data_IF_470464104748
#
_entry.id   IF_470464104748
#
_cell.length_a   1.000
_cell.length_b   1.000
_cell.length_c   1.000
_cell.angle_alpha   90.00
_cell.angle_beta   90.00
_cell.angle_gamma   90.00
#
_symmetry.space_group_name_H-M   'P 1'
#
loop_
_entity.id
_entity.type
_entity.pdbx_description
1 polymer ?
#
# COMPACT_ATOMS: atom_id res chain seq x y z
N UNK A 1 17.16 -2.22 -1.83
CA UNK A 1 16.44 -1.38 -0.95
C UNK A 1 15.29 0.11 -1.60
N UNK A 2 14.62 -0.10 -2.30
CA UNK A 2 13.62 0.91 -3.01
C UNK A 2 12.66 1.78 -1.94
N UNK A 3 13.00 3.30 -2.07
CA UNK A 3 12.01 3.83 -1.32
C UNK A 3 11.03 4.41 -1.89
N UNK A 4 9.71 4.63 -1.46
CA UNK A 4 8.30 4.86 -2.13
C UNK A 4 8.90 6.73 -2.67
N UNK A 5 7.89 6.77 -3.60
CA UNK A 5 7.97 8.15 -4.27
C UNK A 5 6.58 8.26 -5.09
N UNK A 6 6.55 9.60 -5.86
CA UNK A 6 5.48 10.48 -6.72
C UNK A 6 5.75 9.79 -8.23
N UNK A 7 7.37 9.80 -8.67
CA UNK A 7 7.68 9.39 -9.77
C UNK A 7 8.74 8.35 -9.84
N UNK A 8 8.47 7.05 -10.29
CA UNK A 8 9.30 5.74 -10.58
C UNK A 8 9.11 6.03 -12.18
N UNK A 9 10.55 5.18 -12.50
CA UNK A 9 11.11 4.72 -14.17
C UNK A 9 12.09 3.82 -13.97
N UNK A 10 11.47 2.71 -15.01
CA UNK A 10 12.58 1.41 -15.37
C UNK A 10 13.78 2.03 -16.43
N UNK A 11 13.63 3.25 -16.96
CA UNK A 11 14.83 3.95 -17.79
C UNK A 11 14.25 3.89 -19.36
N UNK A 12 13.30 2.93 -19.42
CA UNK A 12 12.12 3.50 -20.31
C UNK A 12 10.98 3.99 -20.21
N UNK A 13 10.00 3.47 -19.66
CA UNK A 13 9.43 4.27 -18.95
C UNK A 13 9.31 5.23 -17.76
N UNK A 14 8.10 5.81 -17.20
CA UNK A 14 7.97 6.97 -16.05
C UNK A 14 6.46 7.01 -16.41
N UNK A 15 6.28 6.82 -14.51
CA UNK A 15 4.92 6.62 -14.12
C UNK A 15 5.47 7.79 -13.11
N UNK A 16 3.96 8.34 -13.09
CA UNK A 16 3.49 9.55 -12.95
C UNK A 16 2.53 9.56 -12.19
N UNK A 17 2.57 10.12 -10.51
CA UNK A 17 1.37 10.19 -9.47
C UNK A 17 1.24 11.42 -9.44
N UNK A 18 -0.54 11.35 -10.36
CA UNK A 18 -1.39 12.54 -10.50
C UNK A 18 -2.44 12.27 -9.41
N UNK A 19 -2.99 13.48 -9.37
CA UNK A 19 -4.58 13.83 -8.63
C UNK A 19 -4.92 14.83 -9.76
N UNK A 20 -6.44 15.06 -9.46
CA UNK A 20 -6.98 16.02 -10.36
C UNK A 20 -8.14 16.28 -9.22
N UNK A 21 -8.74 17.25 -9.67
CA UNK A 21 -9.24 18.55 -8.67
C UNK A 21 -10.77 17.53 -8.26
N UNK A 22 -11.32 16.68 -8.40
CA UNK A 22 -12.05 15.35 -8.46
C UNK A 22 -12.11 14.50 -7.61
N UNK A 23 -10.29 14.41 -6.45
CA UNK A 23 -10.29 13.85 -5.85
C UNK A 23 -9.99 12.41 -6.40
N UNK A 24 -9.68 12.25 -7.74
CA UNK A 24 -8.86 10.57 -8.44
C UNK A 24 -7.64 10.97 -8.23
N UNK A 25 -7.17 9.80 -7.96
CA UNK A 25 -5.60 9.42 -7.91
C UNK A 25 -5.41 8.82 -9.49
N UNK A 26 -4.25 8.97 -10.30
CA UNK A 26 -4.32 8.49 -11.79
C UNK A 26 -2.58 8.01 -11.41
N UNK A 27 -2.01 7.20 -12.19
CA UNK A 27 -0.34 6.95 -12.44
C UNK A 27 -0.76 6.89 -14.32
N UNK A 28 0.14 8.03 -14.86
CA UNK A 28 0.23 8.38 -16.24
C UNK A 28 1.35 7.56 -15.89
N UNK A 29 1.41 6.86 -16.83
CA UNK A 29 2.46 5.78 -17.21
C UNK A 29 2.54 6.61 -19.13
N UNK A 30 3.88 7.33 -19.39
CA UNK A 30 4.67 7.76 -20.51
C UNK A 30 6.18 6.93 -20.73
N UNK A 31 5.89 6.55 -22.20
CA UNK A 31 7.23 6.20 -23.04
C UNK A 31 8.03 7.27 -23.44
N UNK A 32 9.14 7.40 -22.54
CA UNK A 32 10.50 8.20 -22.79
C UNK A 32 11.40 7.70 -23.70
N UNK A 33 11.32 6.74 -24.00
CA UNK A 33 12.40 5.82 -24.66
C UNK A 33 12.91 6.20 -25.85
N UNK A 34 11.94 6.94 -26.79
CA UNK A 34 12.29 7.77 -28.11
C UNK A 34 12.92 9.11 -27.80
N UNK A 35 13.15 9.59 -27.50
CA UNK A 35 13.72 11.31 -27.11
C UNK A 35 12.29 12.08 -27.15
N UNK A 36 10.91 11.83 -27.66
CA UNK A 36 9.83 12.57 -27.74
C UNK A 36 9.01 11.72 -26.63
N UNK A 37 8.49 12.00 -25.60
CA UNK A 37 7.88 11.74 -24.60
C UNK A 37 6.32 11.19 -24.73
N UNK A 38 5.94 10.16 -25.09
CA UNK A 38 4.69 10.07 -25.37
C UNK A 38 3.87 9.45 -24.17
N UNK A 39 2.49 9.91 -24.20
CA UNK A 39 1.48 9.03 -22.65
C UNK A 39 0.92 7.71 -23.58
N UNK A 40 1.31 6.44 -22.54
CA UNK A 40 0.79 5.29 -23.16
C UNK A 40 -0.71 4.95 -22.93
N UNK A 41 -0.90 5.59 -21.11
CA UNK A 41 -1.89 4.81 -20.95
C UNK A 41 -2.29 5.45 -19.22
N UNK A 42 -3.14 5.95 -18.32
CA UNK A 42 -3.70 6.08 -16.95
C UNK A 42 -4.08 4.83 -16.34
N UNK A 43 -3.46 4.77 -15.20
CA UNK A 43 -4.06 4.08 -14.67
C UNK A 43 -5.08 4.84 -13.30
N UNK A 44 -6.83 4.95 -13.51
CA UNK A 44 -6.95 5.28 -12.46
C UNK A 44 -7.65 4.41 -11.31
N UNK A 45 -7.65 5.39 -10.31
CA UNK A 45 -7.84 4.74 -8.81
C UNK A 45 -8.96 5.35 -8.42
N UNK A 46 -9.93 4.38 -8.40
CA UNK A 46 -11.33 4.91 -7.88
C UNK A 46 -11.53 4.85 -6.10
N UNK A 47 -12.17 5.61 -5.28
CA UNK A 47 -12.01 5.32 -4.06
C UNK A 47 -11.17 5.19 -3.22
N UNK A 48 -9.42 5.59 -3.80
CA UNK A 48 -8.32 5.28 -3.01
C UNK A 48 -7.24 6.37 -3.12
N UNK A 49 -6.89 7.11 -2.52
CA UNK A 49 -5.77 7.95 -2.34
C UNK A 49 -4.16 7.47 -2.17
N UNK A 50 -4.01 7.36 -3.49
CA UNK A 50 -2.71 7.09 -3.79
C UNK A 50 -1.46 8.60 -3.22
N UNK A 51 -0.87 7.69 -2.67
CA UNK A 51 0.18 8.47 -1.31
C UNK A 51 2.11 8.54 -2.14
N UNK A 52 2.14 7.62 -2.29
CA UNK A 52 3.31 7.23 -2.90
C UNK A 52 3.46 5.44 -3.85
N UNK A 53 4.71 5.46 -4.70
CA UNK A 53 4.65 4.26 -4.95
C UNK A 53 5.85 3.28 -5.09
N UNK A 54 6.15 1.97 -5.65
CA UNK A 54 7.22 1.46 -5.77
C UNK A 54 7.19 1.00 -7.51
N UNK A 55 8.28 0.67 -7.91
CA UNK A 55 8.46 -0.14 -9.43
C UNK A 55 9.25 -1.14 -8.77
N UNK A 56 9.02 -2.45 -9.15
CA UNK A 56 10.33 -3.56 -8.82
C UNK A 56 9.67 -3.97 -10.08
N UNK A 57 10.83 -4.35 -10.91
CA UNK A 57 10.83 -5.22 -12.51
C UNK A 57 9.40 -4.57 -13.29
N UNK A 58 8.35 -5.86 -13.12
CA UNK A 58 7.09 -5.56 -13.78
C UNK A 58 6.04 -5.12 -12.86
N UNK A 59 6.50 -4.85 -11.53
CA UNK A 59 5.74 -4.54 -10.88
C UNK A 59 5.31 -3.19 -10.22
N UNK A 60 4.15 -2.54 -10.15
CA UNK A 60 3.99 -1.19 -9.54
C UNK A 60 3.20 -1.54 -8.96
N UNK A 61 3.41 -0.83 -7.51
CA UNK A 61 2.59 -0.78 -6.12
C UNK A 61 2.71 0.52 -5.66
N UNK A 62 1.06 0.46 -5.78
CA UNK A 62 0.70 1.61 -5.13
C UNK A 62 -0.05 1.82 -3.07
N UNK A 63 1.02 2.40 -2.67
CA UNK A 63 0.71 2.82 -1.30
C UNK A 63 -0.32 3.79 -1.13
N UNK A 64 -1.67 3.56 -0.48
CA UNK A 64 -2.53 4.49 0.00
C UNK A 64 -3.67 4.19 1.18
N UNK A 65 -4.76 4.69 1.14
CA UNK A 65 -5.93 4.34 2.11
C UNK A 65 -7.15 4.68 0.82
N UNK A 66 -8.18 3.80 1.31
CA UNK A 66 -9.40 4.40 0.85
C UNK A 66 -10.26 4.96 1.62
N UNK A 67 -11.01 6.47 1.56
CA UNK A 67 -11.14 7.65 2.08
C UNK A 67 -11.80 7.18 3.28
N UNK A 68 -12.63 7.72 4.03
CA UNK A 68 -13.12 7.13 5.19
C UNK A 68 -12.70 5.65 6.26
N UNK A 69 -11.05 5.39 5.68
CA UNK A 69 -10.59 4.77 6.17
C UNK A 69 -9.49 4.39 7.39
N UNK A 70 -9.23 3.46 8.57
CA UNK A 70 -8.36 3.57 9.17
C UNK A 70 -7.28 2.76 8.67
N UNK A 71 -6.97 2.40 7.41
CA UNK A 71 -6.38 1.13 7.06
C UNK A 71 -5.71 1.50 5.95
N UNK A 72 -4.28 1.47 5.99
CA UNK A 72 -3.37 1.28 4.69
C UNK A 72 -3.48 0.10 3.90
N UNK A 73 -3.04 0.57 2.64
CA UNK A 73 -3.42 -0.72 1.50
C UNK A 73 -2.27 -0.25 0.31
N UNK A 74 -2.00 -1.47 -0.20
CA UNK A 74 -1.10 -1.28 -0.96
C UNK A 74 -1.35 -2.28 -2.12
N UNK A 75 -1.55 -1.34 -3.35
CA UNK A 75 -2.55 -2.31 -4.46
C UNK A 75 -1.23 -2.26 -5.89
N UNK A 76 -1.26 -3.72 -6.40
CA UNK A 76 -0.42 -4.27 -7.16
C UNK A 76 -0.37 -4.13 -8.24
N UNK A 77 0.09 -3.93 -9.80
CA UNK A 77 -0.17 -3.72 -10.66
C UNK A 77 0.55 -4.46 -11.30
N UNK A 78 0.84 -5.45 -12.47
CA UNK A 78 1.36 -6.04 -13.47
C UNK A 78 1.47 -5.45 -14.41
N UNK A 79 2.71 -4.45 -14.85
CA UNK A 79 3.07 -3.42 -16.19
C UNK A 79 4.21 -4.26 -17.10
N UNK A 80 4.02 -5.15 -17.19
CA UNK A 80 4.81 -6.05 -18.84
C UNK A 80 4.05 -5.36 -19.64
N UNK A 81 3.15 -5.10 -19.79
CA UNK A 81 2.52 -4.31 -21.25
C UNK A 81 2.42 -3.08 -19.99
N UNK A 82 3.25 -1.77 -20.72
CA UNK A 82 2.68 -0.71 -19.88
C UNK A 82 1.49 0.36 -20.21
N UNK A 83 1.05 -0.12 -21.94
CA UNK A 83 -0.25 0.29 -22.37
C UNK A 83 -1.52 -0.94 -21.91
N UNK A 84 -1.21 -1.21 -21.49
CA UNK A 84 -2.50 -2.59 -20.42
C UNK A 84 -2.27 -2.90 -19.24
N UNK A 85 -2.02 -2.09 -17.86
CA UNK A 85 -1.20 -2.26 -16.91
C UNK A 85 -3.12 -3.49 -16.49
N UNK A 86 -2.27 -4.41 -15.35
CA UNK A 86 -3.34 -4.95 -14.77
C UNK A 86 -3.69 -5.39 -13.78
N UNK A 87 -4.14 -4.72 -12.56
CA UNK A 87 -4.13 -4.93 -11.25
C UNK A 87 -4.14 -6.71 -10.77
N UNK A 88 -2.93 -7.20 -10.10
CA UNK A 88 -3.14 -8.34 -9.76
C UNK A 88 -2.94 -8.69 -8.59
N UNK A 89 -3.00 -7.55 -7.08
CA UNK A 89 -3.12 -7.90 -6.13
C UNK A 89 -3.41 -6.67 -5.45
N UNK A 90 -4.08 -6.49 -3.96
CA UNK A 90 -4.35 -5.63 -3.15
C UNK A 90 -4.46 -6.19 -1.55
N UNK A 91 -3.07 -5.60 -1.19
CA UNK A 91 -2.71 -6.42 0.18
C UNK A 91 -3.31 -5.29 1.13
N UNK A 92 -3.87 -5.03 2.47
CA UNK A 92 -4.25 -4.53 3.36
C UNK A 92 -4.10 -4.89 4.99
N UNK A 93 -3.55 -3.70 6.14
CA UNK A 93 -3.60 -3.75 7.22
C UNK A 93 -4.22 -2.67 7.95
N UNK A 94 -4.46 -2.83 9.04
CA UNK A 94 -5.22 -1.91 9.89
C UNK A 94 -3.99 -0.66 10.32
N UNK A 95 -4.66 0.64 10.75
CA UNK A 95 -3.90 1.74 10.80
C UNK A 95 -3.09 2.60 9.50
N UNK A 96 -3.37 3.99 9.81
CA UNK A 96 -2.87 4.81 9.45
C UNK A 96 -1.36 4.91 9.16
N UNK A 97 -1.44 4.85 7.10
CA UNK A 97 0.28 4.64 6.69
C UNK A 97 1.17 5.41 7.54
N UNK A 98 2.24 4.93 7.65
CA UNK A 98 3.93 5.97 8.22
C UNK A 98 4.89 5.38 7.58
N UNK A 99 5.17 4.80 7.25
CA UNK A 99 6.39 4.25 6.75
C UNK A 99 6.59 2.62 5.75
N UNK A 100 6.91 3.19 4.43
CA UNK A 100 7.50 1.34 3.60
C UNK A 100 8.77 1.64 3.12
N UNK A 101 9.05 -0.08 2.60
CA UNK A 101 10.62 -0.21 2.30
C UNK A 101 10.33 -1.40 1.10
N UNK A 102 10.44 -1.38 0.16
CA UNK A 102 10.44 -2.62 -0.89
C UNK A 102 11.87 -3.11 -0.92
N UNK A 103 12.50 -4.27 -0.41
CA UNK A 103 13.16 -5.21 -0.90
C UNK A 103 13.26 -6.44 -1.16
N UNK A 104 14.19 -6.79 -2.24
CA UNK A 104 13.96 -8.33 -2.99
C UNK A 104 12.83 -8.83 -3.14
N UNK A 105 11.93 -7.64 -3.69
CA UNK A 105 10.64 -8.23 -4.19
C UNK A 105 9.37 -8.46 -2.81
N UNK A 106 9.73 -8.19 -1.42
CA UNK A 106 9.30 -7.96 -0.24
C UNK A 106 8.51 -6.71 0.15
N UNK A 107 7.82 -5.84 0.02
CA UNK A 107 7.30 -4.70 0.63
C UNK A 107 6.73 -4.89 2.13
N UNK A 108 7.31 -4.34 2.42
CA UNK A 108 7.32 -3.87 4.49
C UNK A 108 6.22 -2.55 4.42
N UNK A 109 5.32 -2.82 5.02
CA UNK A 109 4.62 -1.60 5.56
C UNK A 109 4.42 -1.33 6.77
N UNK A 110 4.82 -0.30 7.49
CA UNK A 110 4.46 0.32 8.73
C UNK A 110 3.48 1.00 8.99
N UNK A 111 2.12 1.02 10.04
CA UNK A 111 1.52 1.65 10.17
C UNK A 111 1.12 1.93 11.56
N UNK A 112 -0.16 2.84 12.06
CA UNK A 112 -0.01 2.86 13.44
C UNK A 112 -1.63 2.95 13.58
N UNK A 113 -2.05 1.84 14.27
CA UNK A 113 -3.56 1.71 14.11
C UNK A 113 -3.60 1.79 15.78
N UNK A 114 -4.61 2.77 15.97
CA UNK A 114 -5.48 2.93 16.99
C UNK A 114 -6.37 2.49 17.62
N UNK A 115 -6.57 1.77 18.84
CA UNK A 115 -7.75 0.99 19.49
C UNK A 115 -8.96 2.09 20.13
N UNK A 116 -9.79 2.17 19.14
CA UNK A 116 -11.14 2.68 20.07
C UNK A 116 -11.77 2.23 21.41
N UNK A 117 -10.93 2.49 22.60
CA UNK A 117 -11.13 1.70 23.74
C UNK A 117 -12.85 1.94 24.36
N UNK A 118 -12.95 2.59 23.99
CA UNK A 118 -14.51 2.57 24.35
C UNK A 118 -15.64 1.73 23.94
N UNK A 119 -15.06 1.01 22.64
CA UNK A 119 -15.42 -0.14 21.86
C UNK A 119 -14.91 -1.80 22.35
N UNK A 120 -13.90 -1.84 23.01
CA UNK A 120 -13.43 -3.22 23.77
C UNK A 120 -14.04 -3.98 24.48
N UNK A 121 -14.24 -4.95 23.88
CA UNK A 121 -15.14 -6.33 24.30
C UNK A 121 -13.75 -7.07 24.30
N UNK A 122 -13.44 -7.47 25.81
CA UNK A 122 -12.79 -8.65 25.87
C UNK A 122 -12.58 -10.09 25.78
N UNK A 123 -13.82 -10.26 25.42
CA UNK A 123 -14.01 -11.80 24.66
C UNK A 123 -13.99 -11.96 22.94
N UNK A 124 -14.07 -10.54 22.50
CA UNK A 124 -13.55 -10.57 21.11
C UNK A 124 -12.60 -9.64 20.73
N UNK A 125 -11.68 -10.42 20.43
CA UNK A 125 -10.68 -9.90 19.84
C UNK A 125 -10.61 -8.95 18.25
N UNK A 126 -10.95 -8.90 17.59
CA UNK A 126 -11.87 -8.24 16.52
C UNK A 126 -12.49 -6.63 17.18
N UNK A 127 -12.18 -6.31 18.09
CA UNK A 127 -12.53 -5.06 18.65
C UNK A 127 -10.84 -4.25 18.75
N UNK A 128 -10.11 -5.21 19.10
CA UNK A 128 -9.03 -4.39 19.30
C UNK A 128 -7.53 -4.64 19.15
N UNK A 129 -7.44 -5.88 18.34
CA UNK A 129 -6.19 -6.72 17.50
C UNK A 129 -6.23 -6.22 16.62
N UNK A 130 -5.35 -5.80 15.37
CA UNK A 130 -5.11 -4.98 14.52
C UNK A 130 -5.33 -6.61 12.90
N UNK A 131 -5.75 -6.03 12.03
CA UNK A 131 -5.35 -7.58 11.27
C UNK A 131 -4.61 -6.90 9.75
N UNK A 132 -3.90 -8.08 8.95
CA UNK A 132 -3.24 -7.87 7.99
C UNK A 132 -3.80 -8.97 6.87
N UNK A 133 -3.70 -8.33 5.67
CA UNK A 133 -3.84 -9.44 4.32
C UNK A 133 -4.08 -9.14 3.19
N UNK A 134 -3.92 -10.34 2.42
CA UNK A 134 -4.11 -10.03 0.83
C UNK A 134 -5.22 -10.56 -0.20
N UNK A 135 -5.64 -10.01 -0.73
CA UNK A 135 -6.85 -10.55 -1.82
C UNK A 135 -7.79 -10.23 -0.58
N UNK A 136 -8.55 -11.94 -1.31
CA UNK A 136 -9.61 -11.55 -0.09
C UNK A 136 -9.40 -12.27 0.99
N UNK A 137 -8.26 -12.56 1.92
CA UNK A 137 -8.16 -13.17 2.95
C UNK A 137 -7.70 -11.94 3.73
N UNK A 138 -7.88 -11.60 4.82
CA UNK A 138 -7.49 -11.02 5.68
C UNK A 138 -7.65 -11.72 7.47
N UNK A 139 -6.91 -11.56 8.16
CA UNK A 139 -6.88 -12.14 9.41
C UNK A 139 -6.30 -11.26 10.35
N UNK A 140 -6.39 -11.99 11.61
CA UNK A 140 -6.04 -11.26 13.37
C UNK A 140 -4.70 -11.10 13.11
N UNK A 141 -3.72 -10.48 13.49
CA UNK A 141 -2.22 -10.45 14.27
C UNK A 141 -2.60 -12.10 15.29
N UNK A 142 -1.47 -12.87 14.52
CA UNK A 142 -1.49 -13.65 16.29
C UNK A 142 -0.71 -13.09 17.82
N UNK A 143 -1.43 -13.77 18.67
CA UNK A 143 -0.75 -12.96 19.77
C UNK A 143 0.77 -13.38 20.37
N UNK A 144 0.82 -13.95 19.25
CA UNK A 144 2.99 -14.55 19.48
C UNK A 144 3.59 -13.62 18.55
N UNK A 145 2.94 -12.88 17.61
CA UNK A 145 3.31 -11.71 16.74
C UNK A 145 3.10 -9.98 17.34
N UNK A 146 2.67 -10.05 18.53
CA UNK A 146 2.33 -9.10 19.24
C UNK A 146 3.36 -8.75 20.61
N UNK A 147 4.17 -7.94 20.17
CA UNK A 147 5.70 -7.26 21.75
C UNK A 147 4.82 -6.04 22.25
N UNK A 148 4.66 -6.24 23.71
CA UNK A 148 4.26 -5.18 24.28
C UNK A 148 5.48 -5.10 25.45
N UNK A 149 5.87 -3.57 25.62
CA UNK A 149 6.68 -3.39 26.44
C UNK A 149 6.08 -3.69 27.90
N UNK A 150 7.00 -3.87 28.88
CA UNK A 150 6.86 -3.36 30.47
C UNK A 150 5.96 -2.28 30.80
N UNK A 151 4.72 -1.78 31.16
CA UNK A 151 4.20 -0.88 31.67
C UNK A 151 4.01 0.31 29.90
N UNK A 152 3.48 -0.28 29.39
CA UNK A 152 2.57 0.12 28.06
C UNK A 152 1.53 0.68 29.10
N UNK A 153 1.59 1.63 28.47
CA UNK A 153 -0.16 2.62 28.75
C UNK A 153 -0.59 3.15 27.05
N UNK A 154 -0.16 2.74 26.40
CA UNK A 154 -0.53 3.13 25.08
C UNK A 154 -1.99 2.66 24.74
N UNK A 155 -2.71 3.23 23.82
CA UNK A 155 -4.06 2.11 23.28
C UNK A 155 -3.64 2.20 21.76
N UNK A 156 -2.44 2.31 20.98
CA UNK A 156 -2.10 1.80 19.41
C UNK A 156 -0.99 0.49 19.43
N UNK A 157 -1.08 0.79 18.09
CA UNK A 157 -0.02 -0.28 17.70
C UNK A 157 0.64 -0.02 16.67
N UNK A 158 2.21 -0.32 16.53
CA UNK A 158 3.15 0.06 15.41
C UNK A 158 2.44 -1.27 14.79
N UNK A 159 1.98 -1.65 13.65
CA UNK A 159 2.01 -2.70 12.53
C UNK A 159 2.79 -2.80 11.53
N UNK A 160 3.48 -3.82 11.69
CA UNK A 160 4.66 -4.24 10.78
C UNK A 160 4.29 -5.54 9.72
N UNK A 161 4.25 -5.22 8.36
CA UNK A 161 3.69 -6.45 7.78
C UNK A 161 5.02 -6.55 6.02
N UNK A 162 4.78 -7.75 6.12
CA UNK A 162 6.10 -8.21 4.88
C UNK A 162 4.87 -8.81 3.93
N UNK A 163 4.92 -8.34 2.64
CA UNK A 163 4.21 -8.68 1.74
C UNK A 163 4.89 -9.33 0.69
N UNK A 164 4.94 -10.10 0.04
CA UNK A 164 5.54 -10.57 -1.53
C UNK A 164 4.27 -9.88 -2.63
N UNK A 165 5.01 -8.93 -3.83
CA UNK A 165 4.44 -8.59 -4.62
C UNK A 165 4.54 -9.22 -5.59
N UNK A 166 4.83 -10.85 -5.76
CA UNK A 166 4.78 -11.36 -6.89
C UNK A 166 3.61 -12.53 -6.77
N UNK A 167 3.21 -12.74 -5.23
CA UNK A 167 2.04 -13.34 -5.01
C UNK A 167 0.54 -13.13 -5.43
#
# INVERSE_FOLDING_TARGET
>A
VDEADIVKTDGKYIYILSSDYTFYTYVKIIDSGSGNPKQLNDIKLENFNTSEMFLSDNRLVLLGHTPNSDKTAAVIYDVTDPEKPKKVNECKQSGGYADSRLINGKLYIVSSYGVNTENIKKDDISTYVPYVGCGEKTEKIAADCIYMYDKCMESSYTVVCGYDIND
#
